data_IF_560492837750
#
_entry.id   IF_560492837750
#
_cell.length_a   1.000
_cell.length_b   1.000
_cell.length_c   1.000
_cell.angle_alpha   90.00
_cell.angle_beta   90.00
_cell.angle_gamma   90.00
#
_symmetry.space_group_name_H-M   'P 1'
#
loop_
_entity.id
_entity.type
_entity.pdbx_description
1 polymer ?
#
# COMPACT_ATOMS: atom_id res chain seq x y z
N UNK A 1 32.70 29.36 -0.51
CA UNK A 1 31.43 28.42 -0.74
C UNK A 1 30.14 28.76 -0.40
N UNK A 2 29.20 27.59 -0.86
CA UNK A 2 28.05 27.88 -1.33
C UNK A 2 26.96 26.91 0.36
N UNK A 3 26.10 27.91 0.85
CA UNK A 3 25.09 27.29 2.16
C UNK A 3 23.65 27.48 1.64
N UNK A 4 23.27 26.71 2.40
CA UNK A 4 21.56 26.47 2.43
C UNK A 4 21.34 26.55 3.76
N UNK A 5 20.41 27.50 4.55
CA UNK A 5 20.32 27.65 5.41
C UNK A 5 18.63 27.35 5.68
N UNK A 6 18.94 26.97 6.86
CA UNK A 6 17.33 26.71 7.52
C UNK A 6 16.36 28.19 7.46
N UNK A 7 15.36 28.00 7.55
CA UNK A 7 14.20 29.83 7.06
C UNK A 7 14.06 29.99 8.65
N UNK A 8 14.48 29.48 9.61
CA UNK A 8 13.99 30.30 11.13
C UNK A 8 15.29 31.07 11.36
N UNK A 9 16.32 30.16 10.85
CA UNK A 9 17.80 30.85 11.13
C UNK A 9 17.93 31.95 9.98
N UNK A 10 17.79 31.96 8.18
CA UNK A 10 17.55 32.64 7.93
C UNK A 10 16.92 34.24 8.49
N UNK A 11 15.59 34.25 8.47
CA UNK A 11 14.37 35.04 9.32
C UNK A 11 15.13 35.80 10.61
N UNK A 12 15.40 35.06 11.55
CA UNK A 12 16.33 36.05 12.86
C UNK A 12 17.86 36.33 12.24
N UNK A 13 18.39 36.28 11.30
CA UNK A 13 20.05 36.82 11.19
C UNK A 13 19.55 37.89 9.91
N UNK A 14 18.41 38.01 9.29
CA UNK A 14 17.62 38.88 8.39
C UNK A 14 18.68 38.50 6.75
N UNK A 15 18.50 37.23 6.89
CA UNK A 15 19.36 36.73 5.35
C UNK A 15 18.36 36.78 4.45
N UNK A 16 18.98 36.86 3.32
CA UNK A 16 18.15 36.57 1.95
C UNK A 16 19.04 35.62 1.17
N UNK A 17 18.34 34.74 -0.02
CA UNK A 17 19.21 34.29 -1.26
C UNK A 17 20.08 35.25 -1.88
N UNK A 18 21.39 35.14 -1.54
CA UNK A 18 22.14 35.83 -2.05
C UNK A 18 23.07 36.03 -0.76
N UNK A 19 22.65 36.39 0.38
CA UNK A 19 23.66 36.63 1.24
C UNK A 19 24.91 36.20 1.47
N UNK A 20 25.73 36.73 2.08
CA UNK A 20 27.07 36.11 2.47
C UNK A 20 27.06 35.86 3.98
N UNK A 21 27.49 34.64 4.64
CA UNK A 21 28.11 34.45 5.79
C UNK A 21 29.03 33.79 6.22
N UNK A 22 30.10 33.96 7.26
CA UNK A 22 31.20 33.31 7.95
C UNK A 22 31.02 32.33 8.64
N UNK A 23 31.32 31.49 8.36
CA UNK A 23 31.36 29.88 9.22
C UNK A 23 32.32 29.83 9.96
N UNK A 24 32.26 29.78 11.34
CA UNK A 24 33.52 29.68 12.12
C UNK A 24 33.82 28.53 12.77
N UNK A 25 34.39 27.35 12.23
CA UNK A 25 35.03 26.28 13.14
C UNK A 25 36.56 25.91 13.21
N UNK A 26 37.01 26.74 14.15
CA UNK A 26 38.43 26.44 13.84
C UNK A 26 39.06 27.14 12.43
N UNK A 27 38.77 27.19 11.63
CA UNK A 27 39.23 28.51 10.41
C UNK A 27 37.88 29.14 9.76
N UNK A 28 37.98 29.85 9.39
CA UNK A 28 37.27 30.83 8.73
C UNK A 28 36.65 30.55 7.30
N UNK A 29 35.38 30.67 6.94
CA UNK A 29 35.22 30.10 5.34
C UNK A 29 34.04 31.15 5.48
N UNK A 30 34.17 32.06 4.26
CA UNK A 30 32.99 32.64 3.68
C UNK A 30 32.35 32.29 2.98
N UNK A 31 30.81 31.84 3.24
CA UNK A 31 29.98 31.58 2.15
C UNK A 31 28.62 32.28 1.64
N UNK A 32 28.21 31.64 0.49
CA UNK A 32 26.78 32.27 0.01
C UNK A 32 26.01 31.69 0.16
N UNK A 33 24.45 32.60 0.93
CA UNK A 33 23.68 31.48 1.17
C UNK A 33 23.03 31.41 -0.79
N UNK A 34 22.20 30.06 -1.16
CA UNK A 34 21.86 30.00 -2.44
C UNK A 34 20.92 29.52 -2.28
N UNK A 35 20.55 28.51 -1.29
CA UNK A 35 18.50 28.36 -0.62
C UNK A 35 18.05 28.40 0.95
N UNK A 36 17.32 28.29 1.51
CA UNK A 36 16.11 28.67 2.27
C UNK A 36 15.98 27.24 2.18
N UNK A 37 15.75 26.05 3.18
CA UNK A 37 15.07 25.18 3.34
C UNK A 37 14.39 25.04 4.90
N UNK A 38 12.88 24.67 4.48
CA UNK A 38 12.00 24.47 5.58
C UNK A 38 12.03 23.33 5.92
N UNK A 39 11.87 22.89 7.22
CA UNK A 39 11.53 20.98 7.92
C UNK A 39 12.10 20.90 8.95
N UNK A 40 11.22 20.46 9.66
CA UNK A 40 11.84 19.71 11.29
C UNK A 40 12.25 18.29 11.08
N UNK A 41 13.58 18.24 11.88
CA UNK A 41 13.83 16.71 11.98
C UNK A 41 13.40 16.66 13.27
N UNK A 42 12.74 15.38 12.94
CA UNK A 42 12.70 15.00 14.70
C UNK A 42 14.42 14.30 15.49
N UNK A 43 14.52 15.64 15.67
CA UNK A 43 16.09 15.09 16.62
C UNK A 43 15.39 15.04 17.71
N UNK A 44 16.23 13.67 18.45
CA UNK A 44 16.08 12.98 19.91
C UNK A 44 17.55 13.91 20.75
N UNK A 45 17.59 15.08 20.14
CA UNK A 45 18.94 15.95 20.87
C UNK A 45 18.59 16.49 22.04
N UNK A 46 19.12 16.21 22.88
CA UNK A 46 18.49 17.24 24.10
C UNK A 46 19.21 18.82 24.35
N UNK A 47 20.39 19.20 22.96
CA UNK A 47 21.02 20.48 23.25
C UNK A 47 20.39 21.57 21.90
N UNK A 48 20.44 22.04 22.50
CA UNK A 48 19.84 23.47 21.38
C UNK A 48 20.59 23.49 19.96
N UNK A 49 22.26 23.04 19.84
CA UNK A 49 22.62 22.61 18.48
C UNK A 49 22.21 21.55 17.99
N UNK A 50 21.52 20.32 18.40
CA UNK A 50 20.77 19.06 17.63
C UNK A 50 19.55 20.04 16.78
N UNK A 51 19.06 21.05 16.80
CA UNK A 51 17.49 21.60 16.68
C UNK A 51 18.49 21.45 15.02
N UNK A 52 16.73 21.56 14.31
CA UNK A 52 16.77 21.49 13.06
C UNK A 52 17.36 22.43 12.22
N UNK A 53 16.95 23.86 13.03
CA UNK A 53 17.02 25.30 12.73
C UNK A 53 18.74 25.92 12.63
N UNK A 54 19.44 24.93 13.39
CA UNK A 54 20.88 25.55 13.26
C UNK A 54 22.00 24.07 12.52
N UNK A 55 21.06 23.72 11.66
CA UNK A 55 21.67 23.20 10.58
C UNK A 55 21.97 23.65 9.19
N UNK A 56 23.62 23.97 8.86
CA UNK A 56 23.30 24.36 7.81
C UNK A 56 24.23 23.69 7.03
N UNK A 57 23.54 23.28 5.43
CA UNK A 57 24.26 22.26 4.43
C UNK A 57 25.08 23.35 3.66
N UNK A 58 26.40 22.78 3.47
CA UNK A 58 27.44 23.80 2.65
C UNK A 58 28.00 22.71 1.25
N UNK A 59 28.77 23.48 0.27
CA UNK A 59 29.69 22.45 -0.37
C UNK A 59 30.89 21.49 0.44
N UNK A 60 30.99 20.85 0.09
CA UNK A 60 32.01 19.79 0.77
C UNK A 60 33.49 20.66 0.92
N UNK A 61 34.08 21.24 -0.10
CA UNK A 61 35.07 21.79 -0.20
C UNK A 61 35.05 22.79 1.00
N UNK A 62 33.82 23.77 1.20
CA UNK A 62 34.18 24.52 2.43
C UNK A 62 33.82 23.57 3.89
N UNK A 63 33.76 22.52 3.98
CA UNK A 63 33.10 21.91 4.82
C UNK A 63 34.51 20.95 5.37
N UNK A 64 34.83 20.56 4.33
CA UNK A 64 36.39 20.37 4.54
C UNK A 64 37.41 21.63 4.80
N UNK A 65 37.45 22.91 4.76
CA UNK A 65 37.91 23.84 4.83
C UNK A 65 37.75 23.91 5.68
N UNK A 66 36.87 24.20 6.42
CA UNK A 66 35.81 24.70 8.04
C UNK A 66 37.02 23.70 9.00
N UNK A 67 36.40 22.04 8.96
CA UNK A 67 36.92 21.14 9.64
C UNK A 67 38.38 21.54 9.56
N UNK A 68 39.63 21.80 8.95
CA UNK A 68 40.77 22.19 8.87
C UNK A 68 41.43 20.49 8.32
N UNK A 69 40.76 19.51 7.63
CA UNK A 69 41.08 18.12 7.20
C UNK A 69 40.69 17.64 6.10
N UNK A 70 41.56 17.00 5.24
CA UNK A 70 40.60 16.78 4.12
C UNK A 70 40.41 15.43 3.93
N UNK A 71 40.29 14.58 5.36
CA UNK A 71 39.49 13.61 5.38
C UNK A 71 38.33 13.42 5.22
N UNK A 72 37.71 12.66 4.53
CA UNK A 72 36.46 12.68 4.50
C UNK A 72 35.68 11.37 5.46
N UNK A 73 34.56 12.03 6.44
CA UNK A 73 33.97 10.92 7.37
C UNK A 73 33.31 9.77 6.75
N UNK A 74 32.14 10.15 5.68
CA UNK A 74 31.09 9.56 5.60
C UNK A 74 30.56 9.90 4.00
N UNK A 75 30.56 8.66 3.47
CA UNK A 75 29.70 8.38 2.28
C UNK A 75 28.58 7.86 2.40
N UNK A 76 27.63 8.73 1.76
CA UNK A 76 25.94 8.41 1.66
C UNK A 76 25.36 7.74 0.28
N UNK A 77 25.35 6.78 0.54
CA UNK A 77 24.83 6.01 -1.16
C UNK A 77 23.69 5.89 -1.35
N UNK A 78 22.29 6.39 -2.09
CA UNK A 78 21.63 5.87 -2.28
C UNK A 78 20.71 4.85 -3.10
N UNK A 79 19.74 4.29 -3.14
CA UNK A 79 19.66 3.00 -4.07
C UNK A 79 18.01 3.61 -4.43
N UNK A 80 18.08 3.70 -5.63
CA UNK A 80 16.20 4.15 -6.15
C UNK A 80 15.48 3.08 -5.96
N UNK A 81 15.37 1.67 -5.97
CA UNK A 81 14.40 0.55 -5.45
C UNK A 81 14.76 -0.11 -4.07
N UNK A 82 13.77 -0.08 -3.87
CA UNK A 82 13.78 -1.23 -2.41
C UNK A 82 14.39 -2.23 -2.73
N UNK A 83 14.06 -3.15 -3.36
CA UNK A 83 14.37 -4.47 -3.71
C UNK A 83 15.74 -4.92 -3.91
N UNK A 84 16.16 -3.80 -4.68
CA UNK A 84 17.72 -4.05 -4.45
C UNK A 84 18.89 -3.58 -3.64
N UNK A 85 17.90 -3.07 -2.41
CA UNK A 85 19.07 -2.63 -0.95
C UNK A 85 19.91 -3.66 -0.59
N UNK A 86 19.21 -4.24 -0.46
CA UNK A 86 19.97 -5.86 0.10
C UNK A 86 21.44 -6.40 -0.41
N UNK A 87 20.87 -6.18 -1.71
CA UNK A 87 21.99 -6.49 -3.00
C UNK A 87 23.11 -5.56 -3.04
N UNK A 88 22.70 -3.90 -3.14
CA UNK A 88 23.65 -3.05 -2.87
C UNK A 88 24.20 -3.13 -1.67
N UNK A 89 23.91 -3.53 -0.37
CA UNK A 89 24.62 -3.51 1.01
C UNK A 89 25.20 -4.67 1.11
N UNK A 90 24.99 -5.81 0.40
CA UNK A 90 26.15 -7.01 0.44
C UNK A 90 27.36 -6.86 -0.50
N UNK A 91 27.23 -5.76 -1.53
CA UNK A 91 28.24 -5.23 -2.53
C UNK A 91 28.64 -4.32 -1.86
N UNK A 92 28.10 -3.35 -1.18
CA UNK A 92 29.49 -2.04 -0.87
C UNK A 92 29.74 -2.76 0.12
N UNK A 93 29.42 -3.49 1.24
CA UNK A 93 30.46 -4.79 2.29
C UNK A 93 31.27 -4.90 1.71
N UNK A 94 31.34 -5.65 0.27
CA UNK A 94 32.61 -5.72 -0.20
C UNK A 94 33.28 -5.47 -0.72
N UNK A 95 33.60 -3.91 -1.12
CA UNK A 95 33.87 -3.48 -1.75
C UNK A 95 34.50 -2.32 -0.75
N UNK A 96 33.86 -2.15 0.53
CA UNK A 96 34.39 -1.56 1.56
C UNK A 96 35.18 -2.56 2.21
N UNK A 97 35.44 -3.63 2.39
CA UNK A 97 36.84 -4.29 3.18
C UNK A 97 37.19 -4.10 4.34
N UNK A 98 37.98 -3.77 4.88
CA UNK A 98 38.83 -2.69 5.73
C UNK A 98 38.68 -1.76 5.84
N UNK A 99 38.79 -0.63 4.53
CA UNK A 99 39.12 0.75 4.96
C UNK A 99 37.62 1.61 5.35
N UNK A 100 36.66 1.07 5.50
CA UNK A 100 35.38 1.57 6.46
C UNK A 100 34.55 0.91 6.60
N UNK A 101 33.82 1.03 7.72
CA UNK A 101 32.97 0.82 8.78
C UNK A 101 31.65 1.02 8.06
N UNK A 102 30.58 -0.01 7.82
CA UNK A 102 29.77 0.36 6.54
C UNK A 102 28.76 0.26 7.78
N UNK A 103 28.58 1.29 8.25
CA UNK A 103 27.40 1.30 9.18
C UNK A 103 25.81 1.99 8.29
N UNK A 104 25.29 0.82 8.78
CA UNK A 104 23.66 0.41 8.31
C UNK A 104 22.86 1.93 9.07
N UNK A 105 22.66 2.87 8.11
CA UNK A 105 21.03 3.61 8.41
C UNK A 105 19.84 2.74 8.07
N UNK A 106 20.49 1.65 7.71
CA UNK A 106 18.86 0.99 7.39
C UNK A 106 18.54 0.59 8.86
N UNK A 107 19.36 0.36 10.06
CA UNK A 107 18.08 0.77 11.11
C UNK A 107 17.26 0.98 11.12
N UNK A 108 17.61 2.62 11.39
CA UNK A 108 15.90 3.14 11.07
C UNK A 108 14.85 3.00 9.90
N UNK A 109 15.45 2.64 8.44
CA UNK A 109 14.76 2.47 7.40
C UNK A 109 14.50 1.12 7.84
N UNK A 110 14.80 0.07 8.27
CA UNK A 110 14.17 -0.87 8.42
C UNK A 110 13.22 -0.99 9.74
N UNK A 111 12.91 -0.02 10.74
CA UNK A 111 11.97 0.20 11.35
C UNK A 111 10.79 0.89 10.91
N UNK A 112 11.06 1.70 9.88
CA UNK A 112 9.87 1.81 9.06
C UNK A 112 9.67 1.08 8.02
N UNK A 113 10.03 0.47 7.32
CA UNK A 113 9.67 -0.56 6.15
C UNK A 113 9.25 -1.84 7.27
N UNK A 114 9.76 -2.41 8.47
CA UNK A 114 8.88 -3.12 9.18
C UNK A 114 7.55 -2.78 9.82
N UNK A 115 7.54 -1.67 10.28
CA UNK A 115 6.31 -0.60 10.87
C UNK A 115 5.23 -0.50 9.65
N UNK A 116 5.15 -0.61 8.37
CA UNK A 116 4.63 -0.83 6.99
C UNK A 116 4.28 -2.06 6.94
N UNK A 117 5.13 -3.14 6.31
CA UNK A 117 4.94 -4.49 6.72
C UNK A 117 3.71 -5.32 7.47
N UNK A 118 4.33 -4.72 8.70
CA UNK A 118 3.38 -4.90 9.87
C UNK A 118 2.09 -4.51 9.47
N UNK A 119 1.79 -3.45 9.18
CA UNK A 119 0.65 -2.82 9.21
C UNK A 119 -0.09 -2.98 7.57
N UNK A 120 0.35 -3.71 6.58
CA UNK A 120 -0.09 -4.47 5.43
C UNK A 120 -0.14 -5.88 6.23
N UNK A 121 0.06 -6.47 7.04
CA UNK A 121 0.41 -7.81 6.86
C UNK A 121 -1.31 -7.90 8.04
N UNK A 122 -1.56 -6.54 8.79
CA UNK A 122 -2.69 -6.78 10.04
C UNK A 122 -3.88 -6.45 8.90
N UNK A 123 -3.90 -5.64 7.84
CA UNK A 123 -4.66 -5.42 6.77
C UNK A 123 -4.98 -6.34 5.87
N UNK A 124 -4.39 -7.05 5.88
CA UNK A 124 -4.14 -8.51 4.90
C UNK A 124 -5.26 -9.30 5.75
N UNK A 125 -4.82 -9.48 6.64
CA UNK A 125 -5.30 -10.75 7.85
C UNK A 125 -7.26 -10.15 7.79
N UNK A 126 -7.18 -8.97 8.05
CA UNK A 126 -8.39 -8.29 8.38
C UNK A 126 -9.37 -8.53 7.05
N UNK A 127 -8.69 -8.22 5.52
CA UNK A 127 -9.44 -8.50 4.63
C UNK A 127 -9.30 -10.25 4.09
N UNK A 128 -8.83 -11.07 4.45
CA UNK A 128 -8.75 -11.98 4.23
C UNK A 128 -9.86 -13.19 5.35
N UNK A 129 -10.05 -12.56 6.58
CA UNK A 129 -11.41 -12.95 7.11
C UNK A 129 -12.57 -12.19 6.70
N UNK A 130 -12.52 -11.00 6.29
CA UNK A 130 -13.89 -10.22 6.08
C UNK A 130 -14.61 -11.09 4.87
N UNK A 131 -13.20 -11.25 3.71
CA UNK A 131 -13.70 -12.20 2.74
C UNK A 131 -13.72 -13.58 2.61
N UNK A 132 -13.90 -14.39 4.21
CA UNK A 132 -14.28 -15.57 4.18
C UNK A 132 -15.67 -15.57 4.71
N UNK A 133 -16.14 -14.32 6.10
CA UNK A 133 -17.62 -14.41 5.83
C UNK A 133 -18.00 -14.06 4.49
N UNK A 134 -17.66 -13.20 4.12
CA UNK A 134 -18.29 -12.92 2.83
C UNK A 134 -18.65 -14.11 1.76
N UNK A 135 -17.82 -14.77 1.48
CA UNK A 135 -18.17 -16.16 0.96
C UNK A 135 -19.09 -17.25 1.70
N UNK A 136 -18.69 -17.21 2.89
CA UNK A 136 -19.84 -17.71 3.68
C UNK A 136 -21.48 -17.44 3.35
N UNK A 137 -21.78 -16.16 3.70
CA UNK A 137 -22.75 -15.40 3.65
C UNK A 137 -23.54 -15.69 2.13
N UNK A 138 -22.29 -15.32 1.43
CA UNK A 138 -23.20 -15.53 -0.50
C UNK A 138 -23.11 -17.04 -0.29
N UNK A 139 -22.71 -17.69 0.19
CA UNK A 139 -23.20 -19.77 -0.15
C UNK A 139 -24.36 -19.41 0.85
N UNK A 140 -24.56 -19.23 1.77
CA UNK A 140 -26.11 -19.56 2.51
C UNK A 140 -27.14 -18.73 1.57
N UNK A 141 -26.91 -17.51 1.37
CA UNK A 141 -28.19 -16.46 0.08
C UNK A 141 -28.44 -17.67 -1.05
N UNK A 142 -26.97 -18.03 -2.11
CA UNK A 142 -27.55 -18.84 -2.71
C UNK A 142 -28.32 -20.09 -2.32
N UNK A 143 -28.24 -21.15 -1.62
CA UNK A 143 -28.75 -22.46 -0.61
C UNK A 143 -30.42 -21.55 -0.73
N UNK A 144 -30.53 -20.54 0.19
CA UNK A 144 -32.27 -20.28 -0.04
C UNK A 144 -32.83 -19.56 -1.28
N UNK A 145 -32.01 -19.09 -2.29
CA UNK A 145 -32.50 -18.46 -3.67
C UNK A 145 -32.71 -19.62 -4.21
N UNK A 146 -32.18 -20.40 -4.30
CA UNK A 146 -32.21 -21.86 -4.91
C UNK A 146 -33.18 -22.94 -4.64
N UNK A 147 -33.78 -22.81 -3.28
CA UNK A 147 -34.76 -23.41 -2.03
C UNK A 147 -35.57 -22.73 -2.83
N UNK A 148 -35.54 -20.97 -2.78
CA UNK A 148 -37.45 -20.69 -3.19
C UNK A 148 -37.32 -21.13 -4.86
N UNK A 149 -36.69 -21.42 -5.50
CA UNK A 149 -37.08 -21.97 -6.56
C UNK A 149 -37.19 -23.17 -6.94
N UNK A 150 -37.47 -23.98 -5.72
CA UNK A 150 -37.33 -25.31 -6.43
C UNK A 150 -38.71 -26.11 -6.59
N UNK A 151 -39.66 -25.30 -6.39
CA UNK A 151 -41.26 -25.77 -6.46
C UNK A 151 -41.29 -25.56 -8.28
N UNK A 152 -40.76 -24.79 -8.45
CA UNK A 152 -40.41 -24.29 -10.42
C UNK A 152 -39.81 -25.64 -10.86
N UNK A 153 -38.57 -26.03 -9.90
CA UNK A 153 -37.48 -26.79 -11.02
C UNK A 153 -38.32 -27.93 -10.45
N UNK A 154 -39.00 -28.98 -9.83
CA UNK A 154 -39.58 -29.79 -9.54
C UNK A 154 -41.01 -29.65 -10.35
N UNK A 155 -41.74 -28.78 -11.16
CA UNK A 155 -42.74 -29.08 -11.99
C UNK A 155 -41.64 -28.94 -13.19
N UNK A 156 -40.74 -28.12 -14.11
CA UNK A 156 -40.67 -28.39 -14.86
C UNK A 156 -39.64 -30.02 -15.31
N UNK A 157 -38.93 -30.30 -14.06
CA UNK A 157 -38.91 -31.88 -13.82
C UNK A 157 -39.80 -33.32 -14.07
N UNK A 158 -40.98 -32.39 -13.69
CA UNK A 158 -41.77 -33.33 -13.95
C UNK A 158 -42.23 -33.53 -15.66
N UNK A 159 -42.20 -32.32 -16.33
CA UNK A 159 -42.34 -32.48 -17.57
C UNK A 159 -41.34 -33.18 -18.25
N UNK A 160 -40.54 -33.42 -17.99
CA UNK A 160 -39.01 -34.40 -18.52
C UNK A 160 -38.24 -33.62 -18.58
N UNK A 161 -37.84 -31.99 -18.51
CA UNK A 161 -36.31 -31.58 -18.53
C UNK A 161 -35.34 -32.43 -17.92
N UNK A 162 -34.38 -32.57 -18.51
CA UNK A 162 -32.95 -32.41 -17.43
C UNK A 162 -32.03 -31.82 -16.47
N UNK A 163 -32.01 -32.34 -15.76
CA UNK A 163 -31.38 -31.82 -14.88
C UNK A 163 -30.05 -30.88 -14.85
N UNK A 164 -29.51 -31.45 -16.48
CA UNK A 164 -28.48 -30.38 -16.60
C UNK A 164 -28.65 -28.58 -16.94
N UNK A 165 -29.96 -28.92 -18.31
CA UNK A 165 -30.53 -27.75 -18.65
C UNK A 165 -30.85 -26.71 -17.28
N UNK A 166 -31.28 -27.50 -16.31
CA UNK A 166 -32.01 -26.25 -15.09
C UNK A 166 -30.31 -25.63 -14.27
N UNK A 167 -29.51 -26.61 -14.45
CA UNK A 167 -28.36 -26.16 -13.68
C UNK A 167 -27.28 -25.28 -14.35
N UNK A 168 -27.35 -25.54 -15.96
CA UNK A 168 -26.75 -24.78 -17.09
C UNK A 168 -27.77 -23.20 -16.80
N UNK A 169 -28.77 -23.29 -16.83
CA UNK A 169 -29.87 -22.05 -16.69
C UNK A 169 -29.36 -20.53 -15.14
N UNK A 170 -29.07 -21.96 -14.20
CA UNK A 170 -28.70 -21.18 -13.02
C UNK A 170 -27.28 -20.28 -13.27
N UNK A 171 -26.84 -21.76 -14.13
CA UNK A 171 -24.77 -20.80 -14.06
C UNK A 171 -24.83 -19.66 -15.27
N UNK A 172 -25.88 -19.69 -16.13
CA UNK A 172 -26.03 -18.36 -16.65
C UNK A 172 -26.80 -16.97 -16.14
N UNK A 173 -27.41 -17.56 -15.38
CA UNK A 173 -27.85 -16.29 -14.35
C UNK A 173 -27.32 -15.75 -13.02
N UNK A 174 -26.39 -16.94 -12.69
CA UNK A 174 -25.02 -16.12 -11.35
C UNK A 174 -23.94 -15.43 -12.33
N UNK A 175 -23.89 -16.26 -13.69
CA UNK A 175 -22.83 -15.13 -14.01
C UNK A 175 -23.38 -13.70 -14.93
N UNK A 176 -24.45 -13.49 -15.09
CA UNK A 176 -24.71 -12.51 -15.46
C UNK A 176 -25.18 -10.98 -14.62
N UNK A 177 -25.47 -11.92 -13.36
CA UNK A 177 -25.51 -11.23 -11.64
C UNK A 177 -24.06 -11.03 -11.44
N UNK A 178 -22.95 -11.89 -11.95
CA UNK A 178 -21.79 -11.34 -11.14
C UNK A 178 -20.84 -10.58 -12.30
N UNK A 179 -21.28 -10.29 -13.77
CA UNK A 179 -20.95 -9.03 -14.64
C UNK A 179 -21.48 -7.89 -14.03
N UNK A 180 -22.70 -7.94 -13.26
CA UNK A 180 -23.53 -6.57 -13.46
C UNK A 180 -22.86 -5.94 -11.89
N UNK A 181 -22.55 -7.16 -11.28
CA UNK A 181 -22.23 -6.93 -9.78
C UNK A 181 -20.28 -6.41 -9.56
N UNK A 182 -19.87 -6.71 -10.90
CA UNK A 182 -18.62 -6.36 -10.80
C UNK A 182 -18.41 -5.00 -11.18
N UNK A 183 -19.12 -4.55 -12.18
CA UNK A 183 -19.40 -3.30 -12.87
C UNK A 183 -19.60 -2.57 -11.71
N UNK A 184 -20.79 -2.88 -10.68
CA UNK A 184 -20.90 -1.69 -10.17
C UNK A 184 -19.87 -1.68 -8.52
N UNK A 185 -19.29 -2.92 -7.94
CA UNK A 185 -18.24 -2.96 -7.60
C UNK A 185 -16.90 -1.83 -7.74
N UNK A 186 -16.68 -1.74 -9.04
CA UNK A 186 -15.76 -0.70 -9.89
C UNK A 186 -16.26 0.48 -9.48
N UNK A 187 -16.91 0.84 -9.81
CA UNK A 187 -17.54 2.21 -9.34
C UNK A 187 -17.40 2.31 -7.90
N UNK A 188 -18.35 2.07 -6.86
CA UNK A 188 -17.95 1.55 -5.60
C UNK A 188 -16.59 1.91 -5.33
N UNK A 189 -15.35 1.12 -5.69
CA UNK A 189 -14.50 0.50 -5.15
C UNK A 189 -13.69 2.25 -5.78
N UNK A 190 -13.26 2.54 -6.50
CA UNK A 190 -13.36 3.65 -6.94
C UNK A 190 -13.25 5.04 -6.30
N UNK A 191 -14.45 5.21 -5.68
CA UNK A 191 -14.84 5.81 -5.11
C UNK A 191 -14.95 6.17 -3.35
N UNK A 192 -14.53 4.85 -2.89
CA UNK A 192 -14.72 4.78 -1.02
C UNK A 192 -12.56 4.61 -1.47
N UNK A 193 -11.79 4.53 -2.99
CA UNK A 193 -10.67 4.56 -2.34
C UNK A 193 -9.88 5.84 -2.33
N UNK A 194 -10.95 6.61 -3.42
CA UNK A 194 -10.78 8.23 -3.07
C UNK A 194 -10.67 8.96 -2.02
N UNK A 195 -12.14 8.70 -1.19
CA UNK A 195 -12.59 9.22 0.20
C UNK A 195 -11.72 9.01 1.37
N UNK A 196 -11.24 7.42 1.01
CA UNK A 196 -10.30 7.04 2.44
C UNK A 196 -8.89 7.49 2.11
N UNK A 197 -8.60 7.38 1.20
CA UNK A 197 -7.12 7.66 0.58
C UNK A 197 -6.86 9.21 0.62
N UNK A 198 -8.18 10.38 0.15
CA UNK A 198 -7.95 11.65 0.63
C UNK A 198 -7.85 11.66 2.38
N UNK A 199 -8.98 10.58 3.19
CA UNK A 199 -8.80 11.24 4.05
C UNK A 199 -7.30 10.56 5.22
N UNK A 200 -6.97 9.56 4.86
CA UNK A 200 -5.60 9.20 5.54
C UNK A 200 -4.40 9.99 5.09
N UNK A 201 -4.64 10.87 3.64
CA UNK A 201 -3.47 11.83 3.23
C UNK A 201 -3.88 12.62 4.24
N UNK A 202 -5.22 13.71 5.05
CA UNK A 202 -5.05 15.02 5.26
C UNK A 202 -4.76 14.25 7.11
N UNK A 203 -5.16 13.26 7.45
CA UNK A 203 -4.60 12.64 8.84
C UNK A 203 -2.90 13.13 8.91
N UNK A 204 -2.38 12.98 7.68
CA UNK A 204 -1.14 12.94 7.72
C UNK A 204 -0.14 14.10 7.39
N UNK A 205 0.08 14.99 8.00
CA UNK A 205 0.93 16.46 7.75
C UNK A 205 2.02 16.58 7.07
N UNK A 206 1.88 15.67 5.99
CA UNK A 206 3.07 15.32 5.33
C UNK A 206 2.83 15.51 3.29
N UNK A 207 3.10 16.20 2.77
CA UNK A 207 3.04 16.66 1.09
C UNK A 207 3.81 15.31 0.13
N UNK A 208 2.20 14.32 0.56
CA UNK A 208 2.27 13.01 -0.77
C UNK A 208 1.18 13.34 -0.96
N UNK A 209 0.95 14.15 -2.37
CA UNK A 209 -0.05 14.47 -2.94
C UNK A 209 0.42 13.11 -3.90
N UNK A 210 -0.89 11.51 -3.82
CA UNK A 210 -0.95 10.90 -4.58
C UNK A 210 -2.01 11.65 -5.72
N UNK A 211 -1.67 12.07 -6.68
CA UNK A 211 -2.33 13.25 -7.66
C UNK A 211 -2.63 12.01 -8.68
N UNK A 212 -3.79 11.17 -8.51
CA UNK A 212 -4.27 10.53 -9.22
C UNK A 212 -5.21 8.90 -8.66
N UNK A 213 -6.50 9.10 -9.46
CA UNK A 213 -7.04 8.31 -9.21
C UNK A 213 -6.01 6.69 -9.03
N UNK A 214 -6.28 5.86 -7.75
CA UNK A 214 -5.72 4.69 -8.26
C UNK A 214 -5.75 3.45 -9.85
N UNK A 215 -5.35 3.81 -10.37
CA UNK A 215 -5.14 2.73 -11.83
C UNK A 215 -5.03 1.87 -11.42
N UNK A 216 -6.08 0.87 -10.91
CA UNK A 216 -6.07 -0.80 -10.99
C UNK A 216 -5.26 -1.36 -11.86
N UNK A 217 -4.33 -2.05 -12.00
CA UNK A 217 -3.39 -2.57 -12.93
C UNK A 217 -4.52 -3.47 -14.11
N UNK A 218 -4.89 -3.60 -14.49
CA UNK A 218 -6.32 -4.37 -15.71
C UNK A 218 -5.78 -5.54 -15.14
N UNK A 219 -4.89 -6.41 -15.37
CA UNK A 219 -4.85 -8.02 -15.33
C UNK A 219 -5.12 -8.21 -13.93
N UNK A 220 -4.94 -7.19 -12.63
CA UNK A 220 -5.18 -7.69 -11.68
C UNK A 220 -6.59 -7.81 -11.33
N UNK A 221 -7.78 -7.14 -11.62
CA UNK A 221 -8.93 -6.51 -11.60
C UNK A 221 -9.59 -7.53 -12.74
N UNK A 222 -9.39 -7.97 -13.98
CA UNK A 222 -9.59 -9.06 -14.43
C UNK A 222 -9.32 -10.17 -13.64
N UNK A 223 -8.44 -10.85 -13.37
CA UNK A 223 -7.84 -11.76 -12.20
C UNK A 223 -9.04 -11.73 -10.79
N UNK A 224 -9.04 -10.88 -9.94
CA UNK A 224 -10.37 -10.39 -9.08
C UNK A 224 -11.79 -10.98 -9.80
N UNK A 225 -11.85 -10.58 -10.80
CA UNK A 225 -13.18 -11.24 -11.66
C UNK A 225 -13.42 -12.33 -11.69
N UNK A 226 -12.62 -13.11 -12.09
CA UNK A 226 -11.82 -14.75 -12.62
C UNK A 226 -12.30 -15.37 -10.93
N UNK A 227 -11.84 -15.01 -10.34
CA UNK A 227 -11.84 -15.70 -8.84
C UNK A 227 -12.97 -15.51 -8.24
N UNK A 228 -13.67 -14.11 -8.21
CA UNK A 228 -14.99 -13.76 -7.57
C UNK A 228 -16.32 -15.07 -8.46
N UNK A 229 -16.29 -15.01 -9.97
CA UNK A 229 -16.79 -15.90 -10.65
C UNK A 229 -16.47 -17.59 -10.00
N UNK A 230 -15.13 -17.89 -10.24
CA UNK A 230 -14.96 -19.10 -10.14
C UNK A 230 -15.72 -19.71 -8.18
N UNK A 231 -15.82 -18.36 -7.15
CA UNK A 231 -16.27 -18.97 -5.92
C UNK A 231 -18.09 -18.55 -6.04
N UNK A 232 -18.33 -17.91 -6.67
CA UNK A 232 -20.30 -17.75 -6.84
C UNK A 232 -20.29 -19.24 -7.25
N UNK A 233 -19.69 -20.01 -8.56
CA UNK A 233 -20.45 -21.16 -8.87
C UNK A 233 -20.00 -22.28 -8.46
N UNK A 234 -18.89 -22.17 -7.44
CA UNK A 234 -18.69 -23.04 -6.58
C UNK A 234 -19.78 -23.25 -5.56
N UNK A 235 -19.72 -21.92 -5.05
CA UNK A 235 -21.25 -21.72 -4.32
C UNK A 235 -22.30 -22.17 -4.54
N UNK A 236 -22.91 -22.16 -6.03
CA UNK A 236 -23.82 -22.09 -6.53
C UNK A 236 -24.02 -23.92 -6.61
N UNK A 237 -22.78 -24.41 -7.29
CA UNK A 237 -22.93 -25.84 -7.07
C UNK A 237 -23.07 -26.97 -5.64
N UNK A 238 -22.54 -26.19 -4.89
CA UNK A 238 -22.28 -26.79 -3.36
C UNK A 238 -24.16 -26.48 -2.60
N UNK A 239 -24.52 -25.42 -3.43
CA UNK A 239 -26.20 -24.89 -2.72
C UNK A 239 -27.50 -25.94 -3.20
N UNK A 240 -26.87 -26.49 -5.04
CA UNK A 240 -27.62 -27.67 -6.08
C UNK A 240 -27.44 -28.66 -5.75
N UNK A 241 -26.15 -29.18 -5.31
CA UNK A 241 -25.67 -30.72 -4.50
C UNK A 241 -26.94 -31.52 -3.74
N UNK A 242 -27.40 -30.62 -2.24
CA UNK A 242 -27.94 -31.60 -1.72
C UNK A 242 -29.76 -31.90 -2.36
N UNK A 243 -29.50 -30.80 -3.37
CA UNK A 243 -31.36 -30.86 -3.89
C UNK A 243 -31.27 -31.94 -5.25
N UNK A 244 -30.12 -32.18 -5.82
CA UNK A 244 -29.99 -32.95 -6.96
C UNK A 244 -29.46 -34.76 -6.26
N UNK A 245 -28.88 -34.91 -5.14
CA UNK A 245 -28.99 -35.72 -4.37
C UNK A 245 -29.83 -36.40 -3.88
N UNK A 246 -30.86 -36.35 -3.45
CA UNK A 246 -32.25 -36.16 -2.63
C UNK A 246 -32.97 -37.10 -4.23
N UNK A 247 -33.61 -37.96 -3.46
CA UNK A 247 -34.37 -38.99 -4.93
C UNK A 247 -35.84 -38.09 -4.26
N UNK A 248 -36.30 -37.96 -5.44
CA UNK A 248 -38.12 -36.83 -5.96
C UNK A 248 -38.70 -37.38 -4.67
N UNK A 249 -39.30 -38.54 -4.30
CA UNK A 249 -40.49 -38.89 -3.89
C UNK A 249 -39.92 -38.65 -1.97
N UNK A 250 -38.82 -38.09 -1.85
CA UNK A 250 -38.61 -37.50 -0.56
C UNK A 250 -38.47 -36.14 -0.35
N UNK A 251 -39.31 -35.59 -1.35
CA UNK A 251 -39.16 -33.84 -1.41
C UNK A 251 -40.73 -33.90 -1.18
N UNK A 252 -41.62 -34.63 -2.10
CA UNK A 252 -42.76 -35.01 -1.71
C UNK A 252 -43.46 -35.37 -0.17
N UNK A 253 -42.44 -36.21 0.13
CA UNK A 253 -43.18 -36.77 1.31
C UNK A 253 -42.79 -35.78 3.07
N UNK A 254 -41.76 -34.66 2.56
CA UNK A 254 -41.27 -34.19 3.68
C UNK A 254 -42.22 -32.61 3.74
N UNK A 255 -43.62 -32.24 2.88
CA UNK A 255 -44.26 -31.33 3.18
C UNK A 255 -45.56 -31.75 3.10
N UNK A 256 -46.04 -32.96 3.76
CA UNK A 256 -47.26 -33.59 4.34
C UNK A 256 -47.09 -33.07 6.17
#
# INVERSE_FOLDING_TARGET
GRAIVHRDFAKKNNLNIGSTIILKQGFNVKVRVVGIFAGKLQTKGALPSDASENRIFTDLSSALSLAGSSKRGVLRCVVERSDLLANAIRQAKTIAGKWADVEQNASQLSDVISSVNSVQQLVRMIFVALSFVGILVLGLVLVFWVRGRMHEIGVLMSIGLSRAIIVSQLLVEITILNIVSFVISLGFGAAFSGVIGSAILHSADSSFIADGMPVLPLLQTLAAFVIGLLISIVALIVAVLPILIKKPRQILSAMS
#
